data_IF_266353449193
#
_entry.id   IF_266353449193
#
_cell.length_a   1.000
_cell.length_b   1.000
_cell.length_c   1.000
_cell.angle_alpha   90.00
_cell.angle_beta   90.00
_cell.angle_gamma   90.00
#
_symmetry.space_group_name_H-M   'P 1'
#
loop_
_entity.id
_entity.type
_entity.pdbx_description
1 polymer ?
#
# COMPACT_ATOMS: atom_id res chain seq x y z
N UNK A 1 21.24 17.25 -7.78
CA UNK A 1 20.52 16.03 -6.90
C UNK A 1 20.53 15.35 -7.39
N UNK A 2 20.71 14.90 -8.45
CA UNK A 2 20.71 13.57 -8.82
C UNK A 2 21.97 12.76 -9.08
N UNK A 3 22.95 13.69 -8.82
CA UNK A 3 24.45 12.56 -9.19
C UNK A 3 24.70 11.72 -8.15
N UNK A 4 23.93 11.54 -7.07
CA UNK A 4 23.34 10.12 -5.69
C UNK A 4 22.90 9.31 -6.07
N UNK A 5 23.99 7.94 -6.25
CA UNK A 5 23.12 6.67 -6.89
C UNK A 5 21.60 6.09 -5.98
N UNK A 6 21.56 6.85 -4.66
CA UNK A 6 20.68 6.55 -3.88
C UNK A 6 19.55 7.13 -4.16
N UNK A 7 19.08 9.10 -4.13
CA UNK A 7 18.72 9.42 -5.15
C UNK A 7 18.14 9.02 -6.47
N UNK A 8 18.67 8.24 -7.14
CA UNK A 8 18.28 7.91 -8.17
C UNK A 8 17.53 6.67 -8.17
N UNK A 9 17.95 5.44 -7.39
CA UNK A 9 17.27 4.03 -7.08
C UNK A 9 15.75 4.46 -6.50
N UNK A 10 15.96 5.87 -4.94
CA UNK A 10 14.60 6.53 -4.97
C UNK A 10 13.71 6.71 -5.68
N UNK A 11 14.21 7.56 -6.91
CA UNK A 11 13.31 8.39 -7.77
C UNK A 11 12.40 7.24 -8.34
N UNK A 12 13.21 5.88 -8.77
CA UNK A 12 12.72 4.90 -9.85
C UNK A 12 11.70 4.08 -9.06
N UNK A 13 11.95 4.00 -7.60
CA UNK A 13 10.73 3.38 -6.88
C UNK A 13 9.83 4.74 -6.79
N UNK A 14 10.11 5.26 -6.47
CA UNK A 14 8.96 6.12 -6.55
C UNK A 14 7.74 6.41 -7.70
N UNK A 15 9.07 6.39 -8.71
CA UNK A 15 7.49 6.51 -9.70
C UNK A 15 6.87 4.95 -9.73
N UNK A 16 7.22 3.99 -9.58
CA UNK A 16 6.63 2.61 -9.63
C UNK A 16 5.23 2.80 -8.72
N UNK A 17 5.53 3.60 -7.71
CA UNK A 17 4.73 3.30 -6.47
C UNK A 17 3.64 4.10 -6.73
N UNK A 18 4.10 5.54 -7.38
CA UNK A 18 3.02 6.65 -7.84
C UNK A 18 2.00 6.28 -8.95
N UNK A 19 2.26 5.30 -9.57
CA UNK A 19 1.65 4.23 -10.39
C UNK A 19 0.87 3.26 -9.61
N UNK A 20 1.73 2.28 -8.85
CA UNK A 20 1.08 1.13 -7.93
C UNK A 20 -0.33 1.55 -7.07
N UNK A 21 0.16 2.49 -6.53
CA UNK A 21 -0.59 2.48 -5.34
C UNK A 21 -1.64 3.74 -5.08
N UNK A 22 -2.10 4.23 -5.78
CA UNK A 22 -3.04 5.56 -6.66
C UNK A 22 -4.25 4.30 -7.93
N UNK A 23 -3.20 3.07 -8.40
CA UNK A 23 -4.24 2.25 -9.15
C UNK A 23 -4.93 1.14 -7.95
N UNK A 24 -4.04 1.10 -7.40
CA UNK A 24 -5.11 0.11 -5.91
C UNK A 24 -6.32 1.08 -5.08
N UNK A 25 -5.38 2.70 -4.91
CA UNK A 25 -6.56 3.09 -4.22
C UNK A 25 -7.76 3.90 -4.97
N UNK A 26 -7.88 3.81 -6.21
CA UNK A 26 -9.27 4.10 -6.92
C UNK A 26 -10.05 2.81 -6.71
N UNK A 27 -10.11 1.43 -6.85
CA UNK A 27 -10.41 0.69 -6.09
C UNK A 27 -11.08 0.17 -4.96
N UNK A 28 -10.23 0.80 -4.26
CA UNK A 28 -10.42 0.55 -2.56
C UNK A 28 -11.45 1.97 -2.18
N UNK A 29 -11.47 3.28 -2.62
CA UNK A 29 -12.06 4.26 -2.48
C UNK A 29 -13.53 4.37 -2.95
N UNK A 30 -13.81 3.39 -4.39
CA UNK A 30 -15.16 2.81 -5.06
C UNK A 30 -15.92 2.24 -3.98
N UNK A 31 -15.13 1.35 -3.77
CA UNK A 31 -15.04 0.22 -2.50
C UNK A 31 -15.73 0.26 -1.66
N UNK A 32 -15.70 1.59 -0.95
CA UNK A 32 -15.75 1.95 0.48
C UNK A 32 -14.80 1.55 1.51
N UNK A 33 -13.54 0.94 1.03
CA UNK A 33 -12.99 0.30 1.94
C UNK A 33 -11.12 0.88 1.87
N UNK A 34 -10.93 1.68 1.91
CA UNK A 34 -10.08 2.89 2.14
C UNK A 34 -9.19 2.82 3.80
N UNK A 35 -9.57 2.53 4.10
CA UNK A 35 -9.44 2.04 5.73
C UNK A 35 -8.61 1.24 5.56
N UNK A 36 -8.76 0.10 4.90
CA UNK A 36 -7.93 -1.07 5.05
C UNK A 36 -6.56 -0.83 4.68
N UNK A 37 -6.35 -0.07 3.86
CA UNK A 37 -4.65 0.77 3.25
C UNK A 37 -4.37 1.01 5.00
N UNK A 38 -5.31 1.81 5.57
CA UNK A 38 -4.40 2.28 7.03
C UNK A 38 -3.92 1.21 8.00
N UNK A 39 -4.97 0.28 8.12
CA UNK A 39 -4.96 -1.05 9.03
C UNK A 39 -3.54 -2.09 8.38
N UNK A 40 -3.73 -2.32 7.11
CA UNK A 40 -2.57 -3.05 6.64
C UNK A 40 -1.37 -2.06 6.29
N UNK A 41 -1.10 -0.81 6.33
CA UNK A 41 0.00 -0.09 6.74
C UNK A 41 0.80 -0.32 8.33
N UNK A 42 -0.53 0.17 9.20
CA UNK A 42 -0.22 -0.83 10.77
C UNK A 42 0.46 -2.21 11.02
N UNK A 43 -0.27 -2.37 10.31
CA UNK A 43 -0.18 -4.05 10.18
C UNK A 43 0.94 -4.46 10.04
N UNK A 44 1.97 -3.87 9.12
CA UNK A 44 3.20 -4.33 8.82
C UNK A 44 4.21 -4.22 9.01
N UNK A 45 4.02 -2.96 10.09
CA UNK A 45 4.74 -2.52 11.28
C UNK A 45 5.20 -4.09 12.49
N UNK A 46 4.07 -4.90 12.62
CA UNK A 46 4.25 -6.08 13.36
C UNK A 46 5.15 -6.99 12.35
N UNK A 47 4.87 -6.96 10.71
CA UNK A 47 5.97 -8.28 10.23
C UNK A 47 7.65 -7.59 10.41
N UNK A 48 7.39 -6.27 10.08
CA UNK A 48 8.84 -5.98 10.54
C UNK A 48 9.34 -6.32 11.48
N UNK A 49 8.60 -6.55 12.64
CA UNK A 49 8.95 -6.66 13.83
C UNK A 49 9.15 -8.17 13.86
N UNK A 50 8.70 -8.84 12.93
CA UNK A 50 8.64 -10.07 13.06
C UNK A 50 9.86 -10.92 12.32
N UNK A 51 10.17 -10.25 11.19
CA UNK A 51 11.14 -10.41 10.35
C UNK A 51 12.49 -10.45 10.82
N UNK A 52 12.98 -9.07 11.61
CA UNK A 52 13.99 -8.72 12.82
C UNK A 52 14.34 -9.90 13.64
N UNK A 53 13.40 -10.05 14.26
CA UNK A 53 13.41 -11.52 15.49
C UNK A 53 13.77 -12.77 14.95
N UNK A 54 12.58 -13.10 13.84
CA UNK A 54 13.26 -14.32 13.19
C UNK A 54 14.68 -14.41 11.89
N UNK A 55 15.28 -13.29 12.04
CA UNK A 55 16.07 -12.74 11.24
C UNK A 55 16.74 -13.13 9.90
N UNK A 56 14.95 -12.42 9.28
CA UNK A 56 15.06 -12.60 7.78
C UNK A 56 14.67 -11.32 7.55
N UNK A 57 14.81 -11.45 5.97
CA UNK A 57 14.72 -9.55 5.44
C UNK A 57 13.18 -9.18 6.22
N UNK A 58 13.20 -7.93 6.34
CA UNK A 58 11.72 -7.41 6.68
C UNK A 58 10.95 -6.78 5.97
N UNK A 59 10.80 -6.90 4.79
CA UNK A 59 9.60 -7.06 3.89
C UNK A 59 9.02 -8.43 3.64
N UNK A 60 9.79 -9.53 3.41
CA UNK A 60 8.91 -10.13 3.64
C UNK A 60 8.26 -10.56 5.02
N UNK A 61 8.51 -10.43 6.17
CA UNK A 61 7.90 -10.45 7.22
C UNK A 61 6.38 -9.42 7.31
N UNK A 62 6.42 -8.33 6.76
CA UNK A 62 5.78 -6.88 6.24
C UNK A 62 4.40 -8.10 5.05
N UNK A 63 4.84 -8.55 4.06
CA UNK A 63 4.36 -9.47 3.06
C UNK A 63 3.39 -10.29 3.42
N UNK A 64 4.04 -10.81 3.98
CA UNK A 64 3.28 -12.14 5.18
C UNK A 64 2.37 -11.76 5.80
N UNK A 65 2.26 -10.70 6.90
CA UNK A 65 1.35 -10.18 8.01
C UNK A 65 0.57 -9.69 6.87
N UNK A 66 0.91 -8.58 6.01
CA UNK A 66 0.03 -7.91 5.31
C UNK A 66 -1.41 -9.08 4.39
N UNK A 67 -0.71 -9.87 4.16
CA UNK A 67 -1.28 -10.64 3.14
C UNK A 67 -2.35 -11.25 4.39
N UNK A 68 -1.73 -12.07 5.43
CA UNK A 68 -2.41 -12.55 6.24
C UNK A 68 -3.73 -11.47 7.34
N UNK A 69 -3.19 -10.12 7.34
CA UNK A 69 -3.93 -9.52 7.86
C UNK A 69 -5.47 -8.74 6.70
N UNK A 70 -5.23 -8.96 5.56
CA UNK A 70 -5.85 -8.34 3.86
C UNK A 70 -6.76 -9.35 4.15
N UNK A 71 -6.33 -10.50 3.86
CA UNK A 71 -7.38 -12.12 3.97
C UNK A 71 -7.87 -12.15 5.24
N UNK A 72 -7.90 -11.43 6.58
CA UNK A 72 -8.52 -11.96 7.61
C UNK A 72 -9.68 -10.40 7.74
N UNK A 73 -9.42 -9.30 7.38
CA UNK A 73 -10.26 -8.22 7.54
C UNK A 73 -11.45 -8.37 6.48
N UNK A 74 -10.71 -9.25 5.05
CA UNK A 74 -11.67 -9.66 3.85
C UNK A 74 -12.70 -10.46 4.14
N UNK A 75 -12.23 -11.84 5.40
CA UNK A 75 -13.48 -12.84 6.11
C UNK A 75 -14.22 -12.23 6.65
N UNK A 76 -13.77 -11.35 7.44
CA UNK A 76 -14.41 -10.89 8.34
C UNK A 76 -15.74 -9.81 7.82
N UNK A 77 -15.52 -8.83 6.69
CA UNK A 77 -16.42 -8.33 5.71
C UNK A 77 -17.30 -9.18 5.44
N UNK A 78 -16.70 -10.18 4.72
CA UNK A 78 -17.89 -11.33 3.91
C UNK A 78 -18.86 -12.43 4.67
N UNK A 79 -18.45 -12.28 5.99
CA UNK A 79 -19.36 -12.89 7.11
C UNK A 79 -20.26 -12.06 7.78
N UNK A 80 -19.17 -10.99 7.95
CA UNK A 80 -20.31 -10.08 8.53
C UNK A 80 -20.31 -8.23 8.29
N UNK A 81 -20.64 -8.51 7.10
CA UNK A 81 -20.49 -7.14 6.30
C UNK A 81 -21.26 -5.59 6.74
N UNK A 82 -22.09 -5.92 8.16
CA UNK A 82 -22.29 -4.78 9.05
C UNK A 82 -21.15 -4.15 9.71
N UNK A 83 -20.45 -5.33 10.08
CA UNK A 83 -18.99 -5.09 10.71
C UNK A 83 -17.60 -4.70 10.05
N UNK A 84 -17.79 -4.27 8.85
CA UNK A 84 -16.30 -4.38 8.38
C UNK A 84 -15.60 -3.62 8.67
N UNK A 85 -15.75 -2.06 8.82
CA UNK A 85 -15.23 -0.96 9.77
C UNK A 85 -14.56 -1.61 11.05
N UNK A 86 -15.13 -2.16 11.52
CA UNK A 86 -15.14 -2.64 13.18
C UNK A 86 -13.57 -3.79 13.08
N UNK A 87 -13.95 -4.54 12.04
CA UNK A 87 -12.92 -5.27 11.71
C UNK A 87 -11.42 -4.97 11.10
N UNK A 88 -11.97 -4.16 10.38
CA UNK A 88 -10.53 -3.17 9.98
C UNK A 88 -9.63 -2.45 10.86
N UNK A 89 -10.43 -1.47 12.13
CA UNK A 89 -10.30 -0.98 13.30
C UNK A 89 -9.53 -2.16 14.32
N UNK A 90 -10.32 -3.52 14.52
CA UNK A 90 -9.58 -4.38 15.10
C UNK A 90 -7.96 -4.98 14.47
N UNK A 91 -7.86 -5.23 13.37
CA UNK A 91 -6.56 -5.46 12.87
C UNK A 91 -5.92 -4.39 13.02
N UNK A 92 -6.02 -3.00 12.75
CA UNK A 92 -5.29 -2.13 12.99
C UNK A 92 -4.56 -2.20 14.28
N UNK A 93 -5.47 -2.00 15.31
CA UNK A 93 -4.73 -2.06 16.70
C UNK A 93 -4.03 -3.19 17.05
N UNK A 94 -4.76 -4.55 16.61
CA UNK A 94 -3.78 -5.66 17.02
C UNK A 94 -2.22 -5.85 16.09
N UNK A 95 -2.70 -5.09 14.97
CA UNK A 95 -1.28 -4.83 14.47
C UNK A 95 -0.30 -4.34 15.18
N UNK A 96 -0.81 -2.76 15.68
CA UNK A 96 0.03 -1.56 16.57
C UNK A 96 1.00 -2.54 17.87
N UNK A 97 -0.62 -2.79 18.28
CA UNK A 97 -0.28 -3.28 19.29
C UNK A 97 1.31 -4.43 19.46
N UNK A 98 1.10 -5.32 18.28
CA UNK A 98 1.63 -6.43 18.16
C UNK A 98 3.42 -5.28 18.07
N UNK A 99 3.70 -4.54 16.93
CA UNK A 99 4.47 -4.02 16.64
C UNK A 99 5.45 -2.98 17.47
N UNK A 100 4.27 -2.67 18.52
CA UNK A 100 4.86 -2.33 19.82
C UNK A 100 6.01 -3.36 20.83
N UNK A 101 4.79 -4.24 20.97
CA UNK A 101 5.80 -5.74 21.64
C UNK A 101 6.95 -5.82 21.10
N UNK A 102 7.07 -6.25 19.45
CA UNK A 102 7.92 -7.41 18.99
C UNK A 102 9.21 -6.09 18.60
N UNK A 103 9.00 -4.85 19.18
CA UNK A 103 9.84 -3.51 18.37
C UNK A 103 10.83 -3.75 19.75
N UNK A 104 10.38 -4.35 21.13
CA UNK A 104 11.00 -4.27 22.22
C UNK A 104 11.97 -5.39 22.09
N UNK A 105 11.47 -6.20 21.62
CA UNK A 105 12.32 -7.53 21.11
C UNK A 105 13.60 -7.54 20.35
N UNK A 106 13.68 -6.72 18.95
CA UNK A 106 13.92 -6.80 18.06
C UNK A 106 15.70 -6.44 18.16
N UNK A 107 16.27 -7.39 17.69
CA UNK A 107 18.25 -7.14 17.90
C UNK A 107 18.57 -5.74 17.03
N UNK A 108 19.68 -5.11 18.02
CA UNK A 108 20.04 -3.95 17.00
C UNK A 108 19.14 -2.18 16.99
N UNK A 109 18.26 -2.04 18.29
CA UNK A 109 17.41 -0.79 18.46
C UNK A 109 17.49 -0.28 17.56
N UNK A 110 17.09 -1.05 16.37
CA UNK A 110 16.12 -0.90 14.85
C UNK A 110 14.96 -0.34 15.61
N UNK A 111 14.97 0.91 15.35
CA UNK A 111 13.64 2.10 15.56
C UNK A 111 12.23 1.76 14.43
N UNK A 112 10.87 1.20 14.98
CA UNK A 112 10.07 1.12 14.07
C UNK A 112 10.07 2.58 13.42
N UNK A 113 10.09 4.02 14.25
CA UNK A 113 10.35 4.83 13.67
C UNK A 113 10.66 5.34 12.33
N UNK A 114 11.76 4.42 11.85
CA UNK A 114 12.10 4.10 10.14
C UNK A 114 11.38 3.71 9.64
N UNK A 115 10.18 2.74 10.05
CA UNK A 115 9.31 2.53 9.14
C UNK A 115 8.23 2.73 9.33
N UNK A 116 7.73 3.89 10.12
CA UNK A 116 6.98 4.96 10.06
C UNK A 116 6.82 5.73 9.68
N UNK A 117 7.99 6.65 9.46
CA UNK A 117 8.18 7.78 8.62
C UNK A 117 8.66 7.38 7.09
N UNK A 118 9.21 6.25 6.37
CA UNK A 118 10.73 5.72 5.71
C UNK A 118 11.96 6.14 5.40
N UNK A 119 12.86 5.77 4.63
CA UNK A 119 13.80 6.20 4.52
C UNK A 119 14.21 5.75 3.40
N UNK A 120 14.52 6.78 2.97
CA UNK A 120 14.80 6.89 1.23
C UNK A 120 16.20 6.65 1.22
N UNK A 121 17.08 7.00 2.14
CA UNK A 121 18.35 6.61 2.07
C UNK A 121 19.05 4.78 2.41
N UNK A 122 17.70 4.15 2.44
CA UNK A 122 18.13 2.77 3.17
C UNK A 122 17.59 1.66 1.28
N UNK A 123 17.49 2.84 0.85
CA UNK A 123 16.92 1.84 -1.02
C UNK A 123 17.92 1.22 -1.26
N UNK A 124 17.74 -0.33 -1.34
CA UNK A 124 18.98 -1.06 -2.07
C UNK A 124 18.29 -1.51 -3.37
N UNK A 125 19.36 -2.27 -4.20
CA UNK A 125 18.84 -2.72 -5.66
C UNK A 125 18.15 -3.34 -5.63
N UNK A 126 18.00 -4.56 -4.66
CA UNK A 126 17.18 -5.25 -4.53
C UNK A 126 15.45 -4.68 -4.52
N UNK A 127 15.90 -3.70 -3.19
CA UNK A 127 14.40 -3.00 -3.28
C UNK A 127 13.76 -2.18 -4.75
N UNK A 128 14.78 -2.20 -5.42
CA UNK A 128 14.15 -1.65 -7.18
C UNK A 128 13.68 -2.68 -7.85
N UNK A 129 14.15 -3.87 -7.90
CA UNK A 129 14.27 -5.08 -8.73
C UNK A 129 12.52 -5.53 -7.93
N UNK A 130 12.49 -5.43 -6.24
CA UNK A 130 11.18 -6.16 -5.87
C UNK A 130 9.87 -4.89 -6.54
N UNK A 131 10.68 -3.86 -6.23
CA UNK A 131 9.24 -2.88 -6.98
C UNK A 131 8.66 -3.51 -8.28
N UNK A 132 10.11 -3.10 -8.64
CA UNK A 132 9.68 -3.71 -10.51
C UNK A 132 8.66 -4.61 -10.95
N UNK A 133 9.23 -5.93 -10.23
CA UNK A 133 8.32 -6.90 -10.02
C UNK A 133 6.44 -6.49 -9.93
N UNK A 134 6.49 -5.88 -8.32
CA UNK A 134 5.29 -5.92 -8.01
C UNK A 134 4.71 -4.76 -8.86
N UNK A 135 5.29 -3.86 -9.10
CA UNK A 135 4.53 -2.54 -10.77
C UNK A 135 4.09 -3.59 -11.90
N UNK A 136 5.17 -4.39 -12.30
CA UNK A 136 4.26 -4.82 -13.61
C UNK A 136 3.10 -6.30 -13.18
N UNK A 137 3.38 -6.64 -11.74
CA UNK A 137 2.22 -7.71 -11.81
C UNK A 137 0.69 -6.83 -11.05
N UNK A 138 0.73 -6.14 -10.45
CA UNK A 138 -0.07 -4.86 -10.20
C UNK A 138 -0.71 -4.46 -11.48
N UNK A 139 0.02 -3.89 -12.50
CA UNK A 139 -0.32 -2.71 -13.73
C UNK A 139 -0.73 -4.27 -14.29
N UNK A 140 -0.30 -5.60 -14.87
CA UNK A 140 -0.89 -6.71 -15.49
C UNK A 140 -1.98 -6.83 -14.93
N UNK A 141 -1.72 -6.96 -13.82
CA UNK A 141 -3.29 -7.53 -12.99
C UNK A 141 -4.60 -6.40 -13.02
N UNK A 142 -4.22 -5.55 -12.95
CA UNK A 142 -4.92 -4.22 -12.89
C UNK A 142 -5.86 -3.91 -14.43
N UNK A 143 -4.76 -4.20 -15.72
CA UNK A 143 -5.37 -4.35 -16.70
C UNK A 143 -6.49 -5.45 -17.18
N UNK A 144 -6.05 -6.79 -16.50
CA UNK A 144 -6.82 -7.67 -17.15
C UNK A 144 -8.26 -8.03 -16.03
N UNK A 145 -8.15 -7.38 -14.94
CA UNK A 145 -9.37 -7.68 -14.29
C UNK A 145 -10.06 -6.40 -14.02
N UNK A 146 -9.76 -5.37 -14.97
CA UNK A 146 -10.40 -3.93 -15.29
C UNK A 146 -11.68 -4.05 -15.17
N UNK A 147 -12.26 -4.65 -16.24
CA UNK A 147 -13.88 -5.09 -16.44
C UNK A 147 -14.50 -5.49 -14.72
N UNK A 148 -13.83 -6.38 -14.23
CA UNK A 148 -14.62 -7.18 -13.32
C UNK A 148 -14.34 -6.27 -11.97
N UNK A 149 -13.29 -5.33 -11.65
CA UNK A 149 -13.16 -4.40 -10.89
C UNK A 149 -14.08 -3.33 -11.02
N UNK A 150 -14.20 -2.69 -12.09
CA UNK A 150 -15.48 -1.72 -12.52
C UNK A 150 -16.56 -2.50 -12.57
N UNK A 151 -16.90 -3.36 -12.54
CA UNK A 151 -18.54 -3.82 -12.25
C UNK A 151 -18.66 -4.77 -10.99
N UNK A 152 -17.74 -4.71 -10.01
CA UNK A 152 -17.47 -4.92 -8.07
C UNK A 152 -18.00 -3.69 -7.73
N UNK A 153 -17.47 -2.66 -7.91
CA UNK A 153 -16.97 -0.90 -7.83
C UNK A 153 -18.39 -0.92 -7.78
N UNK A 154 -19.33 -1.08 -8.70
CA UNK A 154 -20.24 -0.49 -9.06
C UNK A 154 -21.49 -1.54 -8.47
N UNK A 155 -21.72 -2.72 -8.62
CA UNK A 155 -22.48 -3.39 -7.93
C UNK A 155 -22.22 -5.26 -7.73
N UNK A 156 -21.72 -5.40 -6.86
CA UNK A 156 -21.48 -7.05 -6.54
C UNK A 156 -22.50 -7.79 -6.88
N UNK A 157 -23.25 -7.77 -7.20
CA UNK A 157 -24.78 -8.41 -7.26
C UNK A 157 -24.57 -8.34 -8.67
N UNK A 158 -24.77 -7.29 -9.36
CA UNK A 158 -25.12 -7.24 -10.37
C UNK A 158 -23.81 -8.01 -11.74
N UNK A 159 -22.36 -7.68 -10.81
CA UNK A 159 -21.19 -8.43 -11.04
C UNK A 159 -21.54 -9.95 -11.32
N UNK A 160 -21.95 -10.12 -10.14
CA UNK A 160 -22.15 -11.95 -9.76
C UNK A 160 -23.14 -12.49 -10.97
N UNK A 161 -24.15 -11.67 -11.65
CA UNK A 161 -25.23 -11.90 -12.21
C UNK A 161 -24.82 -11.96 -13.52
N UNK A 162 -24.04 -11.06 -13.89
CA UNK A 162 -22.74 -11.09 -15.28
C UNK A 162 -22.14 -11.83 -15.28
N UNK A 163 -21.99 -12.49 -14.73
CA UNK A 163 -20.79 -14.06 -14.47
C UNK A 163 -19.26 -13.58 -14.42
N UNK A 164 -19.10 -12.26 -13.95
CA UNK A 164 -17.63 -12.03 -12.87
C UNK A 164 -17.37 -12.90 -11.85
N UNK A 165 -16.55 -13.72 -11.49
CA UNK A 165 -15.93 -14.81 -10.76
C UNK A 165 -15.62 -13.60 -9.80
N UNK A 166 -16.81 -12.75 -8.63
CA UNK A 166 -16.23 -11.99 -7.75
C UNK A 166 -14.92 -12.42 -6.79
N UNK A 167 -15.41 -13.83 -6.21
CA UNK A 167 -14.53 -14.11 -5.31
C UNK A 167 -12.68 -14.19 -6.08
N UNK A 168 -12.90 -14.64 -7.00
CA UNK A 168 -11.21 -14.56 -7.62
C UNK A 168 -11.19 -13.05 -7.70
N UNK A 169 -11.53 -12.14 -7.97
CA UNK A 169 -11.23 -10.93 -8.69
C UNK A 169 -10.65 -10.30 -7.14
N UNK A 170 -11.69 -10.74 -5.71
CA UNK A 170 -11.55 -10.10 -4.67
C UNK A 170 -9.82 -10.53 -4.28
N UNK A 171 -9.58 -11.75 -4.24
CA UNK A 171 -9.04 -12.54 -3.60
C UNK A 171 -7.77 -11.99 -4.50
N UNK A 172 -7.32 -11.59 -5.55
CA UNK A 172 -6.55 -10.91 -6.56
C UNK A 172 -6.38 -9.80 -5.57
N UNK A 173 -7.13 -8.99 -5.84
CA UNK A 173 -7.29 -7.62 -5.54
C UNK A 173 -6.60 -7.49 -3.98
N UNK A 174 -7.37 -8.30 -3.32
CA UNK A 174 -6.63 -8.09 -1.58
C UNK A 174 -4.98 -8.96 -1.74
N UNK A 175 -4.86 -9.65 -2.23
CA UNK A 175 -3.55 -9.99 -2.36
C UNK A 175 -2.27 -8.69 -2.62
N UNK A 176 -2.62 -8.62 -3.90
CA UNK A 176 -2.13 -6.85 -4.59
C UNK A 176 -1.94 -6.29 -3.98
N UNK A 177 -3.26 -5.61 -3.30
CA UNK A 177 -3.21 -4.43 -2.28
C UNK A 177 -2.50 -5.06 -0.92
N UNK A 178 -2.21 -5.79 -0.57
CA UNK A 178 -1.18 -6.21 0.72
C UNK A 178 0.03 -6.13 0.43
N UNK A 179 0.33 -6.89 -0.46
CA UNK A 179 1.76 -6.91 -1.17
C UNK A 179 2.14 -5.37 -1.86
N UNK A 180 1.50 -4.26 -2.03
CA UNK A 180 1.80 -2.80 -2.68
C UNK A 180 1.73 -1.98 -1.27
N UNK A 181 1.03 -2.25 -0.95
CA UNK A 181 1.37 -1.51 0.52
C UNK A 181 2.21 -2.11 1.82
N UNK A 182 3.16 -3.40 1.62
CA UNK A 182 4.23 -3.24 2.26
C UNK A 182 4.89 -2.88 1.74
N UNK A 183 5.30 -3.24 0.20
CA UNK A 183 6.38 -2.11 -0.44
C UNK A 183 6.38 -0.96 0.19
N UNK A 184 5.04 -0.16 -0.12
CA UNK A 184 5.13 0.99 -0.27
C UNK A 184 5.50 1.81 1.30
N UNK A 185 5.23 1.20 2.80
CA UNK A 185 5.32 1.12 3.70
C UNK A 185 6.94 0.79 3.93
N UNK A 186 7.67 0.21 3.12
CA UNK A 186 9.03 0.14 3.34
C UNK A 186 9.98 1.32 2.92
N UNK A 187 9.08 1.97 2.06
CA UNK A 187 10.18 2.87 0.84
C UNK A 187 9.48 4.41 1.68
N UNK A 188 8.26 4.62 1.92
CA UNK A 188 7.78 5.94 2.07
C UNK A 188 6.97 5.98 3.31
N UNK A 189 6.74 4.99 4.27
CA UNK A 189 6.41 4.65 5.85
C UNK A 189 5.47 4.65 5.63
N UNK A 190 4.78 3.98 7.38
CA UNK A 190 3.53 3.50 6.98
C UNK A 190 1.84 4.62 7.25
N UNK A 191 2.93 5.77 8.06
CA UNK A 191 2.23 6.83 7.94
C UNK A 191 1.73 7.69 6.89
N UNK A 192 2.62 7.94 5.62
CA UNK A 192 2.77 8.34 4.77
C UNK A 192 1.75 8.00 3.31
N UNK A 193 2.12 6.25 3.53
CA UNK A 193 1.34 5.36 3.06
C UNK A 193 -0.64 5.94 2.32
N UNK A 194 -1.19 6.10 3.63
CA UNK A 194 -2.49 6.54 3.65
C UNK A 194 -2.68 7.63 2.96
N UNK A 195 -1.40 8.40 3.31
CA UNK A 195 -1.94 9.69 2.13
C UNK A 195 -1.54 10.13 0.92
N UNK A 196 -0.78 8.72 0.74
CA UNK A 196 -1.22 8.28 -0.81
C UNK A 196 -1.81 7.65 -1.47
N UNK A 197 -2.36 6.75 -0.83
CA UNK A 197 -3.60 6.11 -1.83
C UNK A 197 -4.65 7.05 -1.43
N UNK A 198 -5.13 7.91 -0.25
CA UNK A 198 -6.60 8.44 -0.44
C UNK A 198 -6.58 9.87 -1.37
N UNK A 199 -5.76 10.42 -0.88
CA UNK A 199 -5.54 12.12 -1.20
C UNK A 199 -5.66 12.59 -2.64
N UNK A 200 -4.60 11.16 -3.54
CA UNK A 200 -5.04 11.50 -5.19
C UNK A 200 -6.31 11.18 -5.52
N UNK A 201 -6.77 10.15 -5.21
CA UNK A 201 -8.34 9.59 -5.38
C UNK A 201 -9.42 10.41 -4.82
N UNK A 202 -9.04 11.35 -3.60
CA UNK A 202 -9.98 11.84 -3.26
C UNK A 202 -10.44 12.80 -4.05
N UNK A 203 -9.04 13.79 -4.13
CA UNK A 203 -9.27 15.22 -5.36
C UNK A 203 -9.57 14.53 -6.35
N UNK A 204 -9.54 13.65 -6.95
CA UNK A 204 -9.72 13.19 -8.14
C UNK A 204 -11.19 12.72 -9.00
N UNK A 205 -12.05 12.19 -7.63
CA UNK A 205 -13.38 11.78 -7.84
C UNK A 205 -14.28 13.04 -7.60
N UNK A 206 -14.00 14.12 -7.31
CA UNK A 206 -14.79 15.67 -7.37
C UNK A 206 -14.89 16.07 -8.68
N UNK A 207 -13.41 15.36 -9.20
CA UNK A 207 -13.44 16.53 -10.91
C UNK A 207 -13.79 15.48 -11.74
N UNK A 208 -13.90 14.41 -12.03
CA UNK A 208 -13.77 13.21 -12.92
C UNK A 208 -15.05 12.58 -13.02
N UNK A 209 -15.43 12.67 -14.14
CA UNK A 209 -16.74 12.16 -14.66
C UNK A 209 -16.84 10.26 -15.25
N UNK A 210 -15.54 9.71 -15.42
CA UNK A 210 -15.56 8.35 -15.80
C UNK A 210 -14.30 7.94 -15.31
N UNK A 211 -14.63 6.32 -14.53
CA UNK A 211 -13.79 5.49 -13.91
C UNK A 211 -12.01 5.66 -15.32
N UNK A 212 -12.31 5.73 -16.23
CA UNK A 212 -10.70 5.87 -16.77
C UNK A 212 -10.02 7.06 -16.85
N UNK A 213 -10.53 7.67 -16.97
CA UNK A 213 -10.31 9.25 -16.38
C UNK A 213 -9.85 9.47 -14.88
N UNK A 214 -10.41 9.18 -13.99
CA UNK A 214 -10.10 8.92 -12.82
C UNK A 214 -8.95 8.52 -12.22
N UNK A 215 -8.10 7.37 -12.92
CA UNK A 215 -7.34 6.29 -12.88
C UNK A 215 -5.93 7.24 -13.53
N UNK A 216 -6.44 7.81 -14.59
CA UNK A 216 -5.36 8.52 -15.49
C UNK A 216 -4.59 9.96 -14.15
N UNK A 217 -5.79 10.75 -13.99
CA UNK A 217 -5.88 11.91 -13.21
C UNK A 217 -5.13 11.63 -11.77
N UNK A 218 -5.90 10.50 -11.11
CA UNK A 218 -4.99 9.85 -9.39
C UNK A 218 -3.56 9.46 -10.38
N UNK A 219 -3.36 8.96 -11.04
CA UNK A 219 -1.97 8.61 -11.55
C UNK A 219 -1.15 9.71 -11.70
N UNK A 220 -1.73 10.46 -11.96
CA UNK A 220 -0.70 12.12 -12.14
C UNK A 220 -0.34 12.86 -11.03
N UNK A 221 -1.75 12.67 -10.23
CA UNK A 221 -1.97 13.62 -8.61
C UNK A 221 -0.39 12.74 -8.11
N UNK A 222 -0.65 11.42 -7.98
CA UNK A 222 0.54 10.20 -7.04
C UNK A 222 1.71 11.13 -7.96
N UNK A 223 2.08 10.96 -9.07
CA UNK A 223 3.21 11.78 -9.18
C UNK A 223 3.83 12.71 -9.03
N UNK A 224 2.90 13.78 -8.79
CA UNK A 224 2.81 14.62 -8.22
C UNK A 224 3.28 15.20 -7.01
N UNK A 225 2.44 14.03 -6.12
CA UNK A 225 2.56 13.90 -4.39
C UNK A 225 4.31 13.46 -4.28
N UNK A 226 4.52 12.07 -4.87
CA UNK A 226 5.94 11.25 -4.73
C UNK A 226 6.74 12.76 -4.90
N UNK A 227 6.76 13.09 -5.89
CA UNK A 227 7.82 14.18 -6.40
C UNK A 227 8.04 15.34 -5.52
N UNK A 228 6.78 16.22 -4.71
CA UNK A 228 6.79 16.38 -3.96
C UNK A 228 7.36 16.27 -2.57
N UNK A 229 6.94 14.75 -1.52
CA UNK A 229 7.35 14.00 -1.19
C UNK A 229 8.53 14.11 -0.99
N UNK A 230 9.60 13.65 -2.35
CA UNK A 230 11.15 13.85 -2.16
C UNK A 230 11.63 14.61 -2.09
N UNK A 231 11.04 15.85 -2.58
CA UNK A 231 11.93 16.86 -2.75
C UNK A 231 12.06 18.08 -1.40
N UNK A 232 11.20 17.80 -0.42
CA UNK A 232 10.61 17.52 0.71
C UNK A 232 11.73 17.18 1.13
N UNK A 233 11.88 15.76 1.90
CA UNK A 233 12.83 14.81 2.50
C UNK A 233 14.16 14.97 2.11
N UNK A 234 14.82 15.61 1.14
CA UNK A 234 15.52 15.58 0.90
C UNK A 234 16.43 17.25 0.59
N UNK A 235 15.23 17.99 0.78
CA UNK A 235 15.58 19.62 1.89
C UNK A 235 15.85 19.15 3.24
N UNK A 236 14.96 18.17 3.96
CA UNK A 236 15.30 17.92 5.36
C UNK A 236 16.60 17.54 5.51
N UNK A 237 17.07 16.29 4.46
CA UNK A 237 18.54 15.71 4.82
C UNK A 237 19.61 16.92 4.57
N UNK A 238 19.63 18.03 3.71
CA UNK A 238 20.15 19.14 3.42
C UNK A 238 20.60 20.26 4.73
N UNK A 239 19.76 19.99 5.59
CA UNK A 239 19.24 21.09 7.09
C UNK A 239 20.03 20.09 7.96
N UNK A 240 20.38 18.64 8.10
CA UNK A 240 21.12 18.33 8.84
C UNK A 240 22.60 18.18 8.56
N UNK A 241 23.17 18.51 7.66
CA UNK A 241 24.72 18.61 7.54
C UNK A 241 24.88 20.04 8.28
#
# INVERSE_FOLDING_TARGET
MLEYAFMRKALLVGLFLSVMVPAIGVVMVNRKTSMIGDALSHGALAGVGMGLILGFDPLIGMIIICIVAAYLIEFIRHRFPQYGDMATAIIMSVGLGAASILSDFAPGGTSLQSYLFGSIASVTMNDVINAFIVFVLVVFASIKEYAGLLAIAIDPNTARLSGVKVKRVNAVFTLLSAVTIAMAVKLVGALMVTSLIVLPVATTLISSRSYKSTLIITTVLGIIYICLLYTSDAADDSLRV
#
